data_IF_410793624106
#
_entry.id   IF_410793624106
#
_cell.length_a   1.000
_cell.length_b   1.000
_cell.length_c   1.000
_cell.angle_alpha   90.00
_cell.angle_beta   90.00
_cell.angle_gamma   90.00
#
_symmetry.space_group_name_H-M   'P 1'
#
loop_
_entity.id
_entity.type
_entity.pdbx_description
1 polymer ?
#
# COMPACT_ATOMS: atom_id res chain seq x y z
N UNK A 1 58.86 44.58 -32.24
CA UNK A 1 58.14 43.53 -32.47
C UNK A 1 57.87 42.36 -31.35
N UNK A 2 59.45 41.66 -31.49
CA UNK A 2 59.29 40.90 -30.04
C UNK A 2 58.16 41.02 -28.70
N UNK A 3 58.63 42.17 -28.11
CA UNK A 3 57.78 42.58 -27.40
C UNK A 3 55.87 42.40 -27.33
N UNK A 4 56.05 42.90 -28.45
CA UNK A 4 54.46 42.61 -29.06
C UNK A 4 53.89 41.39 -28.79
N UNK A 5 54.38 40.51 -29.97
CA UNK A 5 54.62 39.34 -29.83
C UNK A 5 54.47 37.87 -28.34
N UNK A 6 55.32 38.54 -27.65
CA UNK A 6 55.05 38.14 -26.21
C UNK A 6 54.14 38.22 -25.41
N UNK A 7 53.38 39.89 -25.43
CA UNK A 7 52.27 40.03 -25.16
C UNK A 7 51.26 39.10 -25.48
N UNK A 8 51.27 39.38 -26.92
CA UNK A 8 49.98 38.58 -27.34
C UNK A 8 49.50 37.15 -27.28
N UNK A 9 50.48 36.39 -27.12
CA UNK A 9 51.23 34.94 -26.70
C UNK A 9 50.49 34.71 -24.92
N UNK A 10 50.86 35.88 -24.08
CA UNK A 10 50.66 36.06 -22.94
C UNK A 10 49.18 35.87 -22.70
N UNK A 11 48.37 36.86 -23.53
CA UNK A 11 46.84 37.24 -23.43
C UNK A 11 46.16 36.17 -23.84
N UNK A 12 46.49 35.11 -24.67
CA UNK A 12 45.73 34.21 -25.75
C UNK A 12 46.05 33.03 -24.27
N UNK A 13 47.60 32.82 -23.44
CA UNK A 13 47.27 31.49 -23.01
C UNK A 13 46.59 31.67 -21.95
N UNK A 14 46.31 33.45 -21.12
CA UNK A 14 45.36 33.57 -20.07
C UNK A 14 43.93 33.22 -20.70
N UNK A 15 44.03 33.72 -21.89
CA UNK A 15 42.42 33.67 -22.24
C UNK A 15 41.88 32.30 -22.27
N UNK A 16 42.89 31.23 -22.62
CA UNK A 16 42.87 29.76 -22.61
C UNK A 16 42.21 29.29 -21.26
N UNK A 17 43.41 29.83 -20.29
CA UNK A 17 43.48 29.06 -18.78
C UNK A 17 42.13 29.64 -18.26
N UNK A 18 41.55 31.12 -18.97
CA UNK A 18 40.37 31.23 -17.97
C UNK A 18 38.78 31.04 -18.91
N UNK A 19 39.51 30.38 -20.06
CA UNK A 19 38.20 29.38 -20.67
C UNK A 19 38.47 27.57 -20.38
N UNK A 20 39.31 27.38 -20.24
CA UNK A 20 39.65 26.42 -19.23
C UNK A 20 38.87 25.85 -18.08
N UNK A 21 39.01 27.03 -17.12
CA UNK A 21 38.53 27.29 -16.05
C UNK A 21 37.14 27.41 -15.89
N UNK A 22 36.78 28.20 -16.53
CA UNK A 22 35.41 28.78 -17.05
C UNK A 22 34.34 27.21 -17.56
N UNK A 23 35.31 26.76 -18.27
CA UNK A 23 34.70 25.30 -19.03
C UNK A 23 34.44 24.41 -17.72
N UNK A 24 35.40 23.99 -16.59
CA UNK A 24 35.48 23.68 -15.40
C UNK A 24 34.74 23.92 -14.07
N UNK A 25 35.01 25.38 -14.10
CA UNK A 25 33.76 26.04 -12.90
C UNK A 25 32.63 26.16 -13.76
N UNK A 26 32.06 26.14 -15.09
CA UNK A 26 30.29 26.17 -15.33
C UNK A 26 29.99 24.72 -15.02
N UNK A 27 29.47 24.90 -13.68
CA UNK A 27 29.26 23.67 -13.07
C UNK A 27 27.74 23.22 -13.63
N UNK A 28 28.39 21.82 -14.09
CA UNK A 28 27.41 20.72 -14.71
C UNK A 28 26.14 20.68 -13.61
N UNK A 29 24.95 21.47 -14.11
CA UNK A 29 23.97 20.99 -13.51
C UNK A 29 23.56 20.47 -12.64
N UNK A 30 23.55 20.69 -10.56
CA UNK A 30 23.21 19.94 -10.31
C UNK A 30 22.27 18.01 -10.54
N UNK A 31 22.97 17.04 -10.81
CA UNK A 31 21.75 15.94 -11.14
C UNK A 31 20.77 15.79 -9.43
N UNK A 32 19.48 15.83 -9.32
CA UNK A 32 19.16 14.69 -8.51
C UNK A 32 17.96 13.91 -8.90
N UNK A 33 18.12 12.97 -8.05
CA UNK A 33 17.45 11.15 -8.12
C UNK A 33 16.88 11.63 -6.80
N UNK A 34 15.91 11.05 -7.32
CA UNK A 34 14.59 11.02 -5.94
C UNK A 34 13.96 9.31 -6.17
N UNK A 35 14.31 8.43 -4.75
CA UNK A 35 13.78 7.12 -5.14
C UNK A 35 12.67 7.36 -4.50
N UNK A 36 11.67 6.35 -5.01
CA UNK A 36 10.26 6.14 -4.49
C UNK A 36 10.77 4.82 -4.35
N UNK A 37 10.19 4.49 -2.72
CA UNK A 37 10.25 2.91 -2.66
C UNK A 37 8.65 2.52 -2.31
N UNK A 38 7.59 1.56 -3.13
CA UNK A 38 6.53 1.66 -2.93
C UNK A 38 6.38 0.85 -1.62
N UNK A 39 7.71 -0.04 -1.30
CA UNK A 39 7.69 -1.17 -0.30
C UNK A 39 8.69 -0.83 0.35
N UNK A 40 8.67 -0.36 1.22
CA UNK A 40 9.89 -0.08 2.41
C UNK A 40 9.03 -0.82 3.93
N UNK A 41 9.95 -1.51 4.61
CA UNK A 41 9.18 -1.98 5.72
C UNK A 41 10.07 -0.94 6.94
N UNK A 42 9.20 -0.57 7.80
CA UNK A 42 9.44 0.46 8.35
C UNK A 42 11.22 0.17 9.52
N UNK A 43 11.29 -1.14 9.30
CA UNK A 43 12.42 -1.55 9.92
C UNK A 43 13.83 -2.09 9.53
N UNK A 44 13.95 -1.77 8.02
CA UNK A 44 14.68 -1.09 7.60
C UNK A 44 15.81 -0.01 7.62
N UNK A 45 16.36 0.43 8.29
CA UNK A 45 16.81 1.93 8.49
C UNK A 45 17.44 2.22 6.63
N UNK A 46 16.83 3.19 6.05
CA UNK A 46 17.06 4.30 4.65
C UNK A 46 18.70 4.05 4.64
N UNK A 47 19.15 4.13 6.00
CA UNK A 47 20.70 4.51 6.11
C UNK A 47 21.73 3.12 5.63
N UNK A 48 20.85 2.20 5.67
CA UNK A 48 21.41 0.31 5.15
C UNK A 48 21.25 0.86 3.59
N UNK A 49 20.01 1.49 3.06
CA UNK A 49 20.21 1.46 1.51
C UNK A 49 21.00 2.36 1.42
N UNK A 50 21.27 3.61 1.59
CA UNK A 50 22.56 4.45 1.13
C UNK A 50 23.74 3.96 1.47
N UNK A 51 24.04 3.51 2.80
CA UNK A 51 25.76 2.88 2.65
C UNK A 51 26.22 2.21 1.95
N UNK A 52 24.88 0.89 1.51
CA UNK A 52 25.15 0.05 0.19
C UNK A 52 25.35 0.72 -1.04
N UNK A 53 24.53 1.61 -1.23
CA UNK A 53 24.46 2.46 -2.35
C UNK A 53 25.85 3.17 -2.33
N UNK A 54 26.51 4.03 -1.57
CA UNK A 54 27.63 4.44 -1.38
C UNK A 54 29.04 3.31 -1.49
N UNK A 55 28.18 2.28 -0.88
CA UNK A 55 29.81 1.07 -0.40
C UNK A 55 30.22 0.27 -2.25
N UNK A 56 28.35 0.31 -2.98
CA UNK A 56 28.65 -0.04 -4.59
C UNK A 56 29.39 1.20 -5.62
N UNK A 57 29.21 2.26 -4.92
CA UNK A 57 30.16 3.58 -5.51
C UNK A 57 30.99 3.94 -5.16
N UNK A 58 32.26 3.14 -5.38
CA UNK A 58 33.68 3.37 -5.13
C UNK A 58 34.36 4.69 -5.46
N UNK A 59 34.95 5.58 -4.96
CA UNK A 59 35.63 6.62 -5.23
C UNK A 59 35.37 8.16 -4.73
N UNK A 60 35.80 8.96 -5.15
CA UNK A 60 36.35 10.53 -5.21
C UNK A 60 35.10 10.96 -5.69
N UNK A 61 34.84 12.58 -5.26
CA UNK A 61 33.56 13.23 -4.64
C UNK A 61 32.92 14.36 -5.80
N UNK A 62 31.73 14.44 -6.01
CA UNK A 62 31.29 15.50 -6.65
C UNK A 62 29.66 15.63 -5.40
N UNK A 63 29.19 16.28 -6.03
CA UNK A 63 27.91 16.92 -4.75
C UNK A 63 26.61 16.08 -5.42
N UNK A 64 25.77 15.56 -5.22
CA UNK A 64 24.61 14.88 -5.97
C UNK A 64 23.34 14.74 -4.85
N UNK A 65 22.36 15.55 -5.09
CA UNK A 65 21.22 14.93 -3.99
C UNK A 65 20.33 14.25 -4.23
N UNK A 66 20.24 12.85 -2.98
CA UNK A 66 19.12 11.89 -3.41
C UNK A 66 18.05 12.35 -2.52
N UNK A 67 17.04 11.78 -2.89
CA UNK A 67 16.04 12.02 -1.97
C UNK A 67 15.02 10.27 -2.19
N UNK A 68 15.07 9.41 -0.67
CA UNK A 68 14.34 8.39 -0.45
C UNK A 68 13.18 9.06 -0.03
N UNK A 69 11.82 8.73 -0.83
CA UNK A 69 9.83 8.42 -0.53
C UNK A 69 9.91 7.54 -0.43
N UNK A 70 9.05 7.30 0.94
CA UNK A 70 8.49 5.80 0.78
C UNK A 70 6.98 6.43 1.64
N UNK A 71 6.58 5.20 2.16
CA UNK A 71 4.94 5.52 2.71
C UNK A 71 5.03 6.23 4.05
N UNK A 72 6.29 6.11 4.92
CA UNK A 72 6.33 7.28 6.07
C UNK A 72 7.43 7.80 6.50
N UNK A 73 8.56 7.88 5.27
CA UNK A 73 9.78 8.47 5.53
C UNK A 73 10.03 9.54 3.93
N UNK A 74 10.05 10.73 4.37
CA UNK A 74 10.95 11.17 3.49
C UNK A 74 12.63 11.94 3.89
N UNK A 75 13.30 11.54 3.22
CA UNK A 75 15.08 11.48 3.81
C UNK A 75 15.36 11.92 2.37
N UNK A 76 16.28 13.38 3.14
CA UNK A 76 16.82 14.11 2.17
C UNK A 76 18.25 13.86 2.33
N UNK A 77 19.43 13.06 1.36
CA UNK A 77 20.84 12.60 1.32
C UNK A 77 21.46 13.81 0.89
N UNK A 78 22.69 13.89 0.43
CA UNK A 78 24.03 14.06 -0.51
C UNK A 78 24.97 13.13 -0.31
N UNK A 79 25.27 12.54 -1.59
CA UNK A 79 25.83 11.51 -2.27
C UNK A 79 26.94 12.04 -3.11
N UNK A 80 28.13 11.85 -3.29
CA UNK A 80 28.96 12.67 -3.60
C UNK A 80 29.36 11.61 -5.13
N UNK A 81 29.03 11.93 -6.37
CA UNK A 81 29.12 11.13 -8.03
C UNK A 81 30.63 10.96 -8.17
N UNK A 82 30.76 10.08 -8.55
CA UNK A 82 31.99 9.37 -9.28
C UNK A 82 32.43 10.52 -10.79
N UNK A 83 33.63 10.84 -10.52
CA UNK A 83 34.09 11.31 -12.08
C UNK A 83 34.73 10.14 -12.97
N UNK A 84 34.39 9.68 -14.18
CA UNK A 84 34.88 9.86 -15.09
C UNK A 84 34.77 8.15 -15.55
N UNK A 85 33.55 7.26 -15.21
CA UNK A 85 33.45 5.94 -15.80
C UNK A 85 32.35 5.89 -15.26
N UNK A 86 31.42 6.61 -15.19
CA UNK A 86 30.06 6.44 -15.57
C UNK A 86 29.20 7.83 -16.00
N UNK A 87 28.74 7.99 -17.21
CA UNK A 87 28.53 8.92 -17.78
C UNK A 87 27.46 9.47 -16.86
N UNK A 88 26.90 10.78 -16.48
CA UNK A 88 25.75 11.55 -16.11
C UNK A 88 24.51 10.99 -16.12
N UNK A 89 24.66 10.18 -17.53
CA UNK A 89 23.07 9.92 -18.15
C UNK A 89 22.86 8.28 -17.21
N UNK A 90 24.01 7.80 -17.27
CA UNK A 90 24.47 6.12 -17.10
C UNK A 90 24.01 5.53 -15.59
N UNK A 91 24.24 6.75 -14.84
CA UNK A 91 24.47 6.68 -12.83
C UNK A 91 22.92 6.47 -12.74
N UNK A 92 22.22 6.81 -13.00
CA UNK A 92 20.65 6.45 -12.23
C UNK A 92 20.43 5.12 -12.84
N UNK A 93 21.06 5.17 -13.69
CA UNK A 93 20.62 3.30 -13.95
C UNK A 93 21.65 2.56 -13.20
N UNK A 94 22.61 2.86 -12.51
CA UNK A 94 23.68 2.34 -11.63
C UNK A 94 22.55 2.26 -10.20
N UNK A 95 22.50 3.53 -9.90
CA UNK A 95 21.95 3.40 -8.80
C UNK A 95 20.50 2.41 -8.43
N UNK A 96 19.46 2.25 -9.62
CA UNK A 96 18.80 1.73 -10.21
C UNK A 96 18.75 -0.02 -9.54
N UNK A 97 20.55 -0.38 -10.33
CA UNK A 97 20.66 -1.72 -9.99
C UNK A 97 21.26 -2.42 -9.14
N UNK A 98 21.89 -1.28 -8.18
CA UNK A 98 22.30 -1.76 -6.79
C UNK A 98 21.22 -1.70 -5.88
N UNK A 99 20.11 -1.06 -5.80
CA UNK A 99 18.58 -0.64 -5.43
C UNK A 99 17.91 -2.25 -5.71
N UNK A 100 18.01 -2.46 -6.67
CA UNK A 100 17.43 -3.80 -7.03
C UNK A 100 17.84 -4.93 -6.16
N UNK A 101 18.85 -5.26 -6.55
CA UNK A 101 20.21 -5.99 -5.82
C UNK A 101 19.85 -6.43 -4.36
N UNK A 102 19.81 -5.08 -3.72
CA UNK A 102 19.70 -5.05 -2.53
C UNK A 102 18.44 -5.52 -2.08
N UNK A 103 17.25 -4.76 -2.42
CA UNK A 103 15.97 -5.14 -1.85
C UNK A 103 15.60 -6.68 -2.62
N UNK A 104 16.12 -6.96 -3.85
CA UNK A 104 15.57 -8.48 -3.80
C UNK A 104 15.60 -9.75 -2.25
N UNK A 105 16.54 -9.24 -1.60
CA UNK A 105 16.72 -10.07 -0.57
C UNK A 105 15.63 -9.99 0.48
N UNK A 106 15.28 -8.54 0.77
CA UNK A 106 14.58 -8.47 1.74
C UNK A 106 13.26 -7.79 1.53
N UNK A 107 12.12 -8.50 0.27
CA UNK A 107 10.46 -7.95 0.15
C UNK A 107 10.00 -8.47 0.75
N UNK A 108 9.28 -7.55 1.46
CA UNK A 108 8.09 -8.83 2.41
C UNK A 108 6.43 -8.34 1.77
N UNK A 109 5.71 -9.17 1.94
CA UNK A 109 4.44 -8.38 1.52
C UNK A 109 3.62 -7.81 2.25
N UNK A 110 3.42 -6.55 1.03
CA UNK A 110 2.62 -5.61 1.86
C UNK A 110 0.90 -5.91 0.91
N UNK A 111 0.35 -5.54 1.92
CA UNK A 111 -1.70 -5.51 1.41
C UNK A 111 -2.38 -4.01 1.44
N UNK A 112 -1.38 -2.82 1.50
CA UNK A 112 -2.25 -1.91 1.85
C UNK A 112 -2.12 -1.31 0.07
N UNK A 113 -3.13 -0.68 -0.30
CA UNK A 113 -3.58 -0.76 -1.36
C UNK A 113 -3.92 0.99 -1.61
N UNK A 114 -4.26 1.47 0.02
CA UNK A 114 -4.47 3.10 -0.11
C UNK A 114 -3.47 3.84 0.01
N UNK A 115 -1.81 3.55 0.71
CA UNK A 115 -0.67 3.87 1.10
C UNK A 115 0.16 4.05 -0.25
N UNK A 116 -0.28 3.08 -1.52
CA UNK A 116 0.92 2.78 -2.08
C UNK A 116 0.02 4.35 -3.38
N UNK A 117 -0.90 4.21 -2.91
CA UNK A 117 -1.82 5.04 -4.32
C UNK A 117 -1.36 6.32 -3.78
N UNK A 118 -1.37 7.12 -2.62
CA UNK A 118 -0.66 8.33 -1.64
C UNK A 118 0.98 8.40 -1.62
N UNK A 119 1.67 7.14 -1.90
CA UNK A 119 2.97 7.55 -2.14
C UNK A 119 3.14 8.21 -3.79
N UNK A 120 2.66 7.39 -5.11
CA UNK A 120 2.22 7.58 -6.13
C UNK A 120 1.91 9.28 -6.24
N UNK A 121 0.90 9.71 -5.68
CA UNK A 121 -0.07 10.75 -5.28
C UNK A 121 1.65 12.10 -5.06
N UNK A 122 2.08 11.68 -4.19
CA UNK A 122 3.38 12.60 -3.45
C UNK A 122 3.76 12.56 -4.58
N UNK A 123 5.11 11.57 -4.85
CA UNK A 123 6.42 11.39 -5.63
C UNK A 123 5.60 12.06 -7.27
N UNK A 124 4.28 12.24 -7.86
CA UNK A 124 4.23 12.79 -8.83
C UNK A 124 4.21 14.19 -8.90
N UNK A 125 3.41 14.19 -7.32
CA UNK A 125 3.39 16.28 -7.18
C UNK A 125 4.58 16.60 -7.10
N UNK A 126 5.13 16.31 -6.29
CA UNK A 126 6.45 16.92 -6.44
C UNK A 126 7.60 16.73 -7.68
N UNK A 127 7.63 15.57 -8.53
CA UNK A 127 8.34 15.71 -9.88
C UNK A 127 7.37 17.02 -10.74
N UNK A 128 6.28 17.64 -9.86
CA UNK A 128 5.67 18.54 -11.47
C UNK A 128 5.62 19.75 -10.71
N UNK A 129 6.24 20.25 -9.22
CA UNK A 129 6.32 20.99 -8.48
C UNK A 129 7.95 21.41 -8.52
N UNK A 130 9.01 20.81 -9.44
CA UNK A 130 10.34 21.15 -8.95
C UNK A 130 10.32 20.69 -10.53
N UNK A 131 10.55 22.12 -11.27
CA UNK A 131 11.25 22.25 -12.68
C UNK A 131 12.41 22.12 -13.18
N UNK A 132 13.33 20.91 -12.93
CA UNK A 132 14.37 20.16 -13.25
C UNK A 132 14.46 19.47 -14.07
N UNK A 133 15.27 19.85 -15.54
CA UNK A 133 14.93 19.16 -16.57
C UNK A 133 16.33 17.75 -16.53
N UNK A 134 17.13 18.08 -15.15
CA UNK A 134 17.94 17.30 -14.43
C UNK A 134 17.74 16.22 -13.48
N UNK A 135 16.74 16.94 -12.95
CA UNK A 135 15.64 15.47 -12.35
C UNK A 135 15.55 14.08 -12.79
N UNK A 136 16.13 12.94 -12.46
CA UNK A 136 15.95 11.38 -12.23
C UNK A 136 14.86 10.84 -11.18
N UNK A 137 13.70 10.37 -11.21
CA UNK A 137 12.95 9.81 -10.48
C UNK A 137 12.84 8.18 -11.18
N UNK A 138 13.21 7.42 -9.59
CA UNK A 138 13.72 5.80 -10.17
C UNK A 138 11.99 5.44 -8.81
N UNK A 139 11.26 5.13 -9.72
CA UNK A 139 10.14 4.14 -8.82
C UNK A 139 10.58 2.41 -8.94
N UNK A 140 10.95 1.85 -7.33
CA UNK A 140 11.25 0.68 -7.08
C UNK A 140 9.90 0.13 -6.04
N UNK A 141 9.89 -1.13 -6.39
CA UNK A 141 8.76 -1.78 -5.88
C UNK A 141 8.20 -2.77 -6.09
N UNK A 142 7.08 -3.13 -5.21
CA UNK A 142 6.14 -4.36 -5.76
C UNK A 142 4.83 -3.65 -5.28
N UNK A 143 4.08 -3.72 -6.05
CA UNK A 143 2.30 -3.38 -5.86
C UNK A 143 2.03 -4.06 -4.67
N UNK A 144 1.14 -3.88 -4.05
CA UNK A 144 0.33 -4.91 -3.04
C UNK A 144 0.43 -6.08 -3.64
N UNK A 145 0.02 -7.38 -2.82
CA UNK A 145 -0.50 -8.78 -3.24
C UNK A 145 -1.84 -8.77 -3.66
N UNK A 146 -2.55 -7.38 -3.40
CA UNK A 146 -4.18 -7.92 -3.28
C UNK A 146 -4.54 -5.88 -4.07
N UNK A 147 -3.88 -6.09 -4.83
CA UNK A 147 -4.04 -4.28 -5.35
C UNK A 147 -5.05 -4.82 -6.08
N UNK A 148 -6.11 -4.18 -6.31
CA UNK A 148 -7.24 -3.95 -6.66
C UNK A 148 -7.32 -3.21 -7.84
N UNK A 149 -8.87 -3.28 -8.55
CA UNK A 149 -9.27 -2.68 -9.64
C UNK A 149 -9.37 -1.33 -9.46
N UNK A 150 -10.23 -0.87 -8.39
CA UNK A 150 -10.82 0.30 -7.97
C UNK A 150 -9.47 1.47 -7.77
N UNK A 151 -8.46 0.50 -6.43
CA UNK A 151 -7.62 1.15 -6.47
C UNK A 151 -6.30 1.88 -7.78
N UNK A 152 -6.04 0.92 -8.79
CA UNK A 152 -5.73 1.00 -10.05
C UNK A 152 -6.31 2.09 -10.81
N UNK A 153 -7.61 1.96 -11.13
CA UNK A 153 -8.37 2.74 -11.64
C UNK A 153 -8.27 4.44 -10.82
N UNK A 154 -8.16 4.59 -9.62
CA UNK A 154 -7.70 5.70 -9.00
C UNK A 154 -6.12 6.18 -8.98
N UNK A 155 -4.99 5.60 -9.44
CA UNK A 155 -3.77 5.43 -9.27
C UNK A 155 -3.84 6.08 -11.25
N UNK A 156 -4.25 5.71 -11.71
CA UNK A 156 -4.56 6.24 -13.60
C UNK A 156 -5.20 6.99 -13.78
N UNK A 157 -5.89 7.75 -13.01
CA UNK A 157 -6.94 8.67 -13.06
C UNK A 157 -5.87 10.28 -12.71
N UNK A 158 -6.09 9.86 -11.12
CA UNK A 158 -4.36 10.91 -10.56
C UNK A 158 -3.35 10.76 -11.79
N UNK A 159 -2.84 10.03 -12.00
CA UNK A 159 -1.55 10.26 -13.48
C UNK A 159 -2.00 11.10 -14.02
N UNK A 160 -2.98 11.01 -14.70
CA UNK A 160 -3.93 11.41 -16.24
C UNK A 160 -4.26 12.85 -15.18
N UNK A 161 -4.57 13.67 -14.05
CA UNK A 161 -5.04 14.63 -14.13
C UNK A 161 -3.98 15.15 -13.82
N UNK A 162 -2.96 14.77 -13.35
CA UNK A 162 -1.44 15.20 -12.95
C UNK A 162 -0.68 16.17 -13.90
N UNK A 163 -0.45 14.86 -14.94
CA UNK A 163 0.01 15.02 -16.42
C UNK A 163 -0.70 16.09 -17.17
N UNK A 164 -2.29 16.05 -17.05
CA UNK A 164 -2.90 16.76 -17.75
C UNK A 164 -2.42 18.51 -17.24
N UNK A 165 -2.21 18.61 -16.60
CA UNK A 165 -2.15 20.18 -15.60
C UNK A 165 -0.65 20.72 -15.96
N UNK A 166 0.51 20.01 -16.20
CA UNK A 166 1.65 20.40 -16.32
C UNK A 166 2.37 19.59 -17.21
N UNK A 167 3.39 20.39 -18.36
CA UNK A 167 4.75 19.47 -18.79
C UNK A 167 5.32 19.10 -17.68
N UNK A 168 5.43 17.62 -17.35
CA UNK A 168 6.40 17.39 -16.43
C UNK A 168 7.76 17.64 -17.33
N UNK A 169 9.07 17.63 -16.87
CA UNK A 169 10.51 17.58 -17.13
C UNK A 169 11.32 16.54 -16.40
N UNK A 170 11.92 15.99 -16.97
CA UNK A 170 12.99 14.83 -16.23
C UNK A 170 12.85 13.75 -16.99
N UNK A 171 13.48 12.71 -16.25
CA UNK A 171 13.87 11.47 -16.43
C UNK A 171 13.28 10.17 -15.89
N UNK A 172 11.89 9.37 -15.58
CA UNK A 172 11.44 8.82 -15.22
C UNK A 172 12.08 7.26 -15.12
N UNK A 173 12.10 6.05 -14.04
CA UNK A 173 12.81 4.97 -14.46
C UNK A 173 11.75 3.98 -13.45
N UNK A 174 11.04 2.83 -14.01
CA UNK A 174 10.11 2.37 -13.44
C UNK A 174 10.71 1.21 -13.12
N UNK A 175 11.11 0.12 -12.28
CA UNK A 175 11.71 -0.85 -12.04
C UNK A 175 10.86 -1.15 -10.81
N UNK A 176 9.90 -1.82 -11.48
CA UNK A 176 8.65 -2.50 -10.56
C UNK A 176 8.35 -4.02 -10.68
N UNK A 177 7.98 -4.69 -9.75
CA UNK A 177 7.44 -5.96 -9.76
C UNK A 177 6.24 -6.19 -10.02
N UNK A 178 5.82 -6.64 -11.32
CA UNK A 178 4.41 -6.58 -11.52
C UNK A 178 3.51 -7.66 -11.95
N UNK A 179 2.43 -7.64 -11.74
CA UNK A 179 2.24 -9.01 -12.35
C UNK A 179 1.60 -8.37 -13.39
N UNK A 180 1.20 -9.66 -14.57
CA UNK A 180 1.08 -9.03 -15.93
C UNK A 180 -0.43 -9.80 -16.26
N UNK A 181 -1.43 -10.16 -15.24
CA UNK A 181 -2.45 -10.26 -15.27
C UNK A 181 -3.64 -9.95 -14.27
N UNK A 182 -2.89 -8.59 -13.55
CA UNK A 182 -3.27 -8.03 -12.04
C UNK A 182 -3.43 -6.32 -13.33
N UNK A 183 -4.68 -5.95 -12.31
CA UNK A 183 -4.42 -4.11 -12.43
C UNK A 183 -3.57 -3.72 -12.75
N UNK A 184 -2.25 -3.33 -11.85
CA UNK A 184 -1.22 -3.16 -12.00
C UNK A 184 -0.52 -2.68 -13.57
N UNK A 185 -1.10 -3.94 -14.34
CA UNK A 185 -0.46 -3.44 -15.74
C UNK A 185 -1.18 -2.22 -16.47
N UNK A 186 -2.28 -1.46 -15.78
CA UNK A 186 -2.89 -0.20 -16.58
C UNK A 186 -2.44 0.86 -15.89
N UNK A 187 -1.49 0.70 -14.95
CA UNK A 187 -0.63 1.97 -14.41
C UNK A 187 0.48 2.20 -15.01
N UNK A 188 1.06 0.86 -15.56
CA UNK A 188 2.19 0.61 -16.28
C UNK A 188 1.87 1.40 -17.91
N UNK A 189 0.97 0.74 -18.71
CA UNK A 189 0.82 1.03 -19.61
C UNK A 189 0.54 2.51 -19.61
N UNK A 190 -0.43 2.67 -19.15
CA UNK A 190 -0.98 4.25 -18.57
C UNK A 190 0.52 5.26 -18.46
N UNK A 191 1.64 4.98 -17.75
CA UNK A 191 2.54 5.57 -17.39
C UNK A 191 3.50 6.02 -19.15
N UNK A 192 3.95 4.54 -20.15
CA UNK A 192 3.68 4.16 -21.30
C UNK A 192 3.39 5.40 -22.28
N UNK A 193 2.18 5.17 -21.73
CA UNK A 193 1.25 6.45 -22.99
C UNK A 193 1.64 7.53 -23.55
N UNK A 194 2.25 7.91 -21.75
CA UNK A 194 2.11 9.34 -21.81
C UNK A 194 3.73 10.21 -22.85
N UNK A 195 3.52 11.42 -23.00
CA UNK A 195 4.43 11.83 -23.25
C UNK A 195 6.19 12.25 -22.62
N UNK A 196 5.97 11.45 -21.43
CA UNK A 196 7.32 11.54 -20.54
C UNK A 196 8.45 10.64 -20.99
N UNK A 197 9.77 10.97 -20.55
CA UNK A 197 10.80 10.28 -21.15
C UNK A 197 11.16 8.84 -20.09
N UNK A 198 10.50 7.56 -20.13
CA UNK A 198 10.76 6.49 -19.38
C UNK A 198 11.29 5.65 -19.68
N UNK A 199 12.06 5.21 -18.51
CA UNK A 199 12.24 3.59 -19.26
C UNK A 199 12.00 2.58 -18.12
N UNK A 200 11.31 1.93 -18.63
CA UNK A 200 10.40 0.67 -18.13
C UNK A 200 11.32 -1.12 -18.58
N UNK A 201 11.88 -1.00 -16.97
CA UNK A 201 12.68 -1.95 -16.77
C UNK A 201 12.02 -2.75 -15.87
N UNK A 202 10.68 -3.04 -16.21
CA UNK A 202 9.66 -3.87 -14.47
C UNK A 202 10.27 -5.83 -14.95
N UNK A 203 9.97 -6.31 -13.66
CA UNK A 203 10.28 -7.26 -13.54
C UNK A 203 8.86 -7.63 -13.49
N UNK A 204 8.45 -9.16 -14.79
CA UNK A 204 6.59 -10.29 -14.29
C UNK A 204 7.16 -10.31 -13.39
N UNK A 205 6.39 -10.73 -12.71
CA UNK A 205 6.30 -12.05 -11.35
C UNK A 205 5.26 -12.94 -11.69
N UNK A 206 4.65 -14.24 -10.96
CA UNK A 206 3.75 -15.01 -10.88
C UNK A 206 2.64 -14.19 -10.39
N UNK A 207 1.40 -15.27 -10.93
CA UNK A 207 0.49 -14.77 -10.21
C UNK A 207 0.09 -14.57 -8.69
N UNK A 208 -0.25 -13.19 -7.81
CA UNK A 208 -0.45 -13.16 -6.71
C UNK A 208 -2.01 -13.61 -6.27
N UNK A 209 -2.15 -14.71 -5.02
CA UNK A 209 -3.36 -15.47 -5.04
C UNK A 209 -3.96 -14.23 -4.04
N UNK A 210 -4.48 -13.74 -4.26
CA UNK A 210 -5.33 -12.66 -3.65
C UNK A 210 -6.41 -13.35 -2.98
N UNK A 211 -6.66 -14.32 -1.94
CA UNK A 211 -7.29 -14.70 -1.55
C UNK A 211 -7.97 -14.42 -0.30
N UNK A 212 -8.03 -13.43 0.34
CA UNK A 212 -8.43 -12.59 1.46
C UNK A 212 -9.60 -12.51 1.46
N UNK A 213 -10.34 -12.97 1.94
CA UNK A 213 -11.54 -12.65 1.80
C UNK A 213 -11.83 -11.41 2.81
N UNK A 214 -12.39 -10.17 2.54
CA UNK A 214 -12.44 -9.40 3.83
C UNK A 214 -14.31 -9.81 4.35
N UNK A 215 -14.08 -10.13 6.19
CA UNK A 215 -15.09 -10.55 6.72
C UNK A 215 -15.46 -9.61 7.93
N UNK A 216 -16.21 -8.85 7.65
CA UNK A 216 -17.18 -7.61 8.69
C UNK A 216 -18.00 -8.56 10.00
N UNK A 217 -17.35 -8.78 10.86
CA UNK A 217 -17.83 -9.80 12.02
C UNK A 217 -19.01 -8.76 13.27
N UNK A 218 -19.92 -9.47 13.91
CA UNK A 218 -20.48 -8.57 14.99
C UNK A 218 -20.79 -9.84 16.23
N UNK A 219 -19.86 -8.97 16.94
CA UNK A 219 -19.77 -10.18 18.55
C UNK A 219 -20.82 -10.21 19.55
N UNK A 220 -22.12 -10.35 19.39
CA UNK A 220 -23.29 -10.30 20.41
C UNK A 220 -23.07 -10.82 21.78
N UNK A 221 -21.89 -12.13 21.84
CA UNK A 221 -21.42 -13.20 22.49
C UNK A 221 -20.14 -13.87 22.84
N UNK A 222 -19.53 -13.30 23.99
CA UNK A 222 -18.30 -14.17 23.80
C UNK A 222 -18.42 -15.64 23.54
N UNK A 223 -17.22 -16.35 23.05
CA UNK A 223 -17.68 -17.80 22.95
C UNK A 223 -16.89 -18.34 24.10
N UNK A 224 -17.52 -19.86 24.62
CA UNK A 224 -17.03 -20.37 26.12
C UNK A 224 -15.41 -21.18 25.66
N UNK A 225 -14.64 -20.57 26.49
CA UNK A 225 -12.84 -21.12 26.17
C UNK A 225 -13.39 -22.73 25.61
N UNK A 226 -13.81 -23.28 26.26
CA UNK A 226 -14.06 -25.25 25.92
C UNK A 226 -14.73 -24.98 24.45
N UNK A 227 -15.49 -24.26 23.92
CA UNK A 227 -15.72 -24.43 22.69
C UNK A 227 -15.46 -23.26 21.10
N UNK A 228 -14.10 -22.64 21.73
CA UNK A 228 -13.32 -21.81 20.73
C UNK A 228 -12.51 -22.75 19.52
N UNK A 229 -12.04 -23.83 20.23
CA UNK A 229 -11.20 -24.65 19.06
C UNK A 229 -12.16 -25.22 18.16
N UNK A 230 -13.57 -25.64 18.77
CA UNK A 230 -14.72 -26.09 17.69
C UNK A 230 -14.95 -24.91 16.85
N UNK A 231 -15.11 -23.70 17.21
CA UNK A 231 -15.92 -22.70 16.77
C UNK A 231 -14.53 -22.12 15.57
N UNK A 232 -13.24 -22.05 16.02
CA UNK A 232 -12.34 -21.79 14.76
C UNK A 232 -11.68 -22.52 14.27
N UNK A 233 -12.52 -23.87 13.95
CA UNK A 233 -12.56 -25.02 12.61
C UNK A 233 -13.72 -24.82 11.95
N UNK A 234 -14.84 -24.60 12.48
CA UNK A 234 -16.00 -24.62 12.16
C UNK A 234 -15.63 -22.99 11.15
N UNK A 235 -15.77 -21.82 11.86
CA UNK A 235 -15.14 -20.79 11.02
C UNK A 235 -14.46 -20.64 10.24
N UNK A 236 -12.93 -21.47 9.83
CA UNK A 236 -12.25 -21.65 8.65
C UNK A 236 -13.32 -22.10 7.72
N UNK A 237 -13.65 -23.67 8.01
CA UNK A 237 -14.36 -24.21 7.33
C UNK A 237 -15.45 -23.62 6.36
N UNK A 238 -15.97 -22.98 7.06
CA UNK A 238 -17.16 -21.55 6.62
C UNK A 238 -16.62 -20.93 5.58
N UNK A 239 -15.64 -20.08 6.14
CA UNK A 239 -15.06 -18.57 5.37
C UNK A 239 -14.13 -18.83 4.53
N UNK A 240 -13.19 -20.06 4.98
CA UNK A 240 -11.67 -20.10 4.26
C UNK A 240 -10.89 -19.99 4.94
N UNK A 241 -9.85 -20.38 4.56
CA UNK A 241 -8.59 -20.60 5.46
C UNK A 241 -7.42 -18.96 5.87
N UNK A 242 -8.30 -18.26 4.59
CA UNK A 242 -7.11 -16.87 4.83
C UNK A 242 -8.34 -15.87 4.45
N UNK A 243 -8.30 -15.14 5.25
CA UNK A 243 -9.18 -14.07 5.38
C UNK A 243 -8.92 -12.60 6.56
N UNK A 244 -8.96 -11.66 6.32
CA UNK A 244 -9.35 -10.14 6.93
C UNK A 244 -10.40 -10.25 7.61
N UNK A 245 -10.65 -10.20 8.83
CA UNK A 245 -11.65 -9.54 9.75
C UNK A 245 -11.78 -8.21 10.84
N UNK A 246 -13.07 -7.36 10.42
CA UNK A 246 -13.14 -6.54 10.70
C UNK A 246 -14.06 -7.13 12.39
N UNK A 247 -13.42 -6.61 13.17
CA UNK A 247 -15.04 -6.69 14.47
C UNK A 247 -15.41 -5.79 14.99
N UNK A 248 -16.48 -5.61 15.00
CA UNK A 248 -17.20 -5.23 15.72
C UNK A 248 -17.89 -5.40 17.06
N UNK A 249 -17.58 -5.02 18.18
CA UNK A 249 -17.98 -5.66 19.69
C UNK A 249 -18.70 -4.55 20.85
N UNK A 250 -19.34 -4.65 21.76
CA UNK A 250 -19.52 -4.00 22.88
C UNK A 250 -17.98 -3.01 23.71
N UNK A 251 -16.71 -3.70 23.34
CA UNK A 251 -15.61 -3.49 24.35
C UNK A 251 -14.19 -2.79 23.51
N UNK A 252 -13.35 -3.02 24.23
CA UNK A 252 -12.29 -2.26 23.53
C UNK A 252 -12.00 -2.64 21.84
N UNK A 253 -12.22 -3.73 21.71
CA UNK A 253 -12.38 -4.71 20.40
C UNK A 253 -13.03 -4.25 18.96
N UNK A 254 -13.31 -2.91 19.53
CA UNK A 254 -14.64 -2.39 18.26
C UNK A 254 -14.22 -1.61 17.41
N UNK A 255 -13.87 -1.85 16.01
CA UNK A 255 -13.48 -1.44 14.87
C UNK A 255 -11.65 -2.19 14.71
N UNK A 256 -11.51 -3.31 15.67
CA UNK A 256 -9.93 -3.60 15.33
C UNK A 256 -10.39 -4.40 13.99
N UNK A 257 -8.98 -4.37 13.56
CA UNK A 257 -8.52 -5.45 11.97
C UNK A 257 -7.77 -6.74 12.45
N UNK A 258 -7.97 -7.76 12.05
CA UNK A 258 -7.40 -8.87 12.20
C UNK A 258 -7.14 -9.98 11.14
N UNK A 259 -5.75 -10.37 10.34
CA UNK A 259 -5.42 -11.25 9.77
C UNK A 259 -5.96 -12.96 10.17
N UNK A 260 -6.59 -13.23 9.56
CA UNK A 260 -6.49 -14.72 10.04
C UNK A 260 -6.28 -15.32 8.67
N UNK A 261 -4.99 -16.46 9.24
CA UNK A 261 -4.27 -16.98 8.47
C UNK A 261 -3.41 -18.12 9.19
N UNK A 262 -3.07 -18.91 8.60
CA UNK A 262 -2.33 -20.22 9.30
C UNK A 262 -0.48 -20.30 10.58
N UNK A 263 -0.20 -18.94 10.15
CA UNK A 263 0.57 -18.32 10.58
C UNK A 263 0.45 -17.56 11.90
N UNK A 264 -0.59 -16.34 12.01
CA UNK A 264 -1.21 -15.84 12.70
C UNK A 264 -2.41 -16.51 13.80
N UNK A 265 -2.27 -17.96 13.56
CA UNK A 265 -3.51 -18.80 14.56
C UNK A 265 -3.61 -18.32 15.64
N UNK A 266 -2.44 -18.11 16.31
CA UNK A 266 -2.55 -17.80 17.84
C UNK A 266 -3.17 -16.76 18.23
N UNK A 267 -3.04 -15.52 17.31
CA UNK A 267 -3.20 -14.02 17.61
C UNK A 267 -4.89 -14.54 17.13
N UNK A 268 -5.58 -14.88 16.25
CA UNK A 268 -6.69 -14.81 16.36
C UNK A 268 -7.44 -15.76 17.51
N UNK A 269 -7.00 -16.71 17.65
CA UNK A 269 -7.62 -17.71 19.10
C UNK A 269 -7.62 -16.53 20.28
N UNK A 270 -6.47 -15.65 20.30
CA UNK A 270 -6.35 -15.06 21.36
C UNK A 270 -7.19 -13.69 21.54
N UNK A 271 -7.68 -13.16 19.94
CA UNK A 271 -8.76 -12.08 19.70
C UNK A 271 -9.96 -12.37 20.35
N UNK A 272 -11.14 -14.01 20.00
CA UNK A 272 -11.74 -14.48 20.25
C UNK A 272 -12.06 -14.91 22.11
N UNK A 273 -10.99 -15.20 22.49
CA UNK A 273 -11.01 -15.10 23.88
C UNK A 273 -11.20 -14.18 24.55
N UNK A 274 -11.03 -12.57 23.99
CA UNK A 274 -10.87 -11.66 24.79
C UNK A 274 -12.56 -10.58 24.40
N UNK A 275 -12.80 -11.16 23.23
CA UNK A 275 -14.09 -10.32 22.55
C UNK A 275 -15.11 -10.68 23.89
N UNK A 276 -16.07 -9.47 24.39
CA UNK A 276 -16.48 -9.93 24.99
C UNK A 276 -18.14 -9.67 24.64
N UNK A 277 -19.50 -10.23 25.52
CA UNK A 277 -20.26 -9.69 24.63
C UNK A 277 -20.99 -8.59 24.57
N UNK A 278 -21.83 -7.83 23.56
CA UNK A 278 -22.16 -6.48 23.53
C UNK A 278 -23.59 -6.55 24.24
N UNK A 279 -23.60 -5.25 25.29
CA UNK A 279 -24.63 -4.79 25.63
C UNK A 279 -25.69 -4.19 25.26
N UNK A 280 -27.12 -4.59 25.43
CA UNK A 280 -27.92 -4.06 24.61
C UNK A 280 -28.55 -2.80 23.94
N UNK A 281 -27.23 -1.67 24.99
CA UNK A 281 -27.48 -0.14 24.46
C UNK A 281 -26.31 0.12 23.28
N UNK A 282 -25.48 -0.89 23.06
CA UNK A 282 -24.45 -0.55 22.22
C UNK A 282 -25.02 -1.66 20.96
N UNK A 283 -25.98 -2.22 20.73
CA UNK A 283 -26.65 -3.06 19.45
C UNK A 283 -26.64 -2.33 18.57
N UNK A 284 -26.97 -1.57 18.67
CA UNK A 284 -27.34 -0.26 17.26
C UNK A 284 -25.99 0.42 16.63
N UNK A 285 -25.28 0.84 17.89
CA UNK A 285 -23.87 1.73 16.75
C UNK A 285 -23.17 0.03 16.44
N UNK A 286 -23.17 -0.79 17.24
CA UNK A 286 -22.12 -1.89 16.98
C UNK A 286 -22.67 -2.52 15.00
N UNK A 287 -24.06 -2.62 15.16
CA UNK A 287 -24.60 -2.92 13.78
C UNK A 287 -24.63 -1.48 12.62
N UNK A 288 -24.53 -0.24 13.03
CA UNK A 288 -24.39 0.77 12.29
C UNK A 288 -22.75 0.86 11.65
N UNK A 289 -21.55 0.41 12.50
CA UNK A 289 -20.49 0.48 12.32
C UNK A 289 -20.42 -0.28 11.41
N UNK A 290 -20.69 -1.88 11.53
CA UNK A 290 -20.53 -2.87 10.87
C UNK A 290 -21.02 -2.77 9.37
N UNK A 291 -22.57 -1.88 8.85
CA UNK A 291 -23.05 -1.28 8.10
C UNK A 291 -22.22 -0.89 7.43
N UNK A 292 -21.52 0.37 7.41
CA UNK A 292 -20.72 1.39 6.90
C UNK A 292 -19.38 0.45 6.56
N UNK A 293 -19.02 -0.39 7.00
CA UNK A 293 -17.76 -1.45 6.74
C UNK A 293 -18.30 -2.08 5.65
N UNK A 294 -19.59 -2.71 5.33
CA UNK A 294 -19.72 -3.48 4.48
C UNK A 294 -20.40 -2.51 3.13
N UNK A 295 -20.37 -1.49 3.68
CA UNK A 295 -20.64 -0.45 2.48
C UNK A 295 -19.37 0.26 1.79
N UNK A 296 -18.25 0.17 2.51
CA UNK A 296 -16.96 1.10 2.44
C UNK A 296 -16.00 -0.72 1.54
N UNK A 297 -17.02 -1.51 1.91
CA UNK A 297 -15.88 -2.82 0.95
C UNK A 297 -15.89 -2.82 -0.56
N UNK A 298 -15.26 -2.60 -1.85
CA UNK A 298 -15.37 -2.90 -2.98
C UNK A 298 -16.66 -3.18 -3.61
N UNK A 299 -17.12 -2.81 -4.49
CA UNK A 299 -18.87 -3.68 -4.81
C UNK A 299 -18.28 -4.90 -5.54
N UNK A 300 -17.17 -4.96 -6.18
CA UNK A 300 -16.63 -6.23 -6.88
C UNK A 300 -16.51 -7.85 -5.98
N UNK A 301 -16.03 -7.62 -4.57
CA UNK A 301 -16.03 -8.34 -3.31
C UNK A 301 -17.25 -9.07 -2.78
N UNK A 302 -17.50 -9.91 -2.48
CA UNK A 302 -18.37 -10.89 -1.79
C UNK A 302 -18.53 -10.37 -0.50
N UNK A 303 -19.75 -9.57 -0.44
CA UNK A 303 -19.25 -8.63 1.67
C UNK A 303 -20.37 -9.84 1.92
N UNK A 304 -19.17 -10.46 3.16
CA UNK A 304 -19.88 -11.06 4.37
C UNK A 304 -20.41 -10.45 5.13
N UNK A 305 -21.03 -10.54 6.29
CA UNK A 305 -21.05 -10.41 7.42
C UNK A 305 -21.73 -12.03 8.50
N UNK A 306 -20.65 -11.73 9.29
CA UNK A 306 -20.78 -12.37 10.37
C UNK A 306 -20.98 -12.17 11.55
N UNK A 307 -22.02 -13.11 11.97
CA UNK A 307 -22.80 -12.51 13.18
C UNK A 307 -22.33 -13.58 14.62
N UNK A 308 -22.18 -13.45 15.28
CA UNK A 308 -21.50 -14.76 16.79
C UNK A 308 -22.36 -14.43 18.05
N UNK A 309 -22.98 -15.44 18.50
CA UNK A 309 -23.68 -15.56 19.61
C UNK A 309 -25.44 -15.01 19.33
N UNK A 310 -25.81 -15.02 20.93
CA UNK A 310 -27.41 -14.48 20.98
C UNK A 310 -27.68 -13.07 20.86
N UNK A 311 -28.69 -12.46 20.74
CA UNK A 311 -29.41 -10.88 20.96
C UNK A 311 -29.17 -10.79 22.46
N UNK A 312 -28.75 -9.73 22.74
CA UNK A 312 -29.48 -9.89 24.23
C UNK A 312 -31.02 -9.00 24.53
N UNK A 313 -31.06 -9.99 25.33
CA UNK A 313 -33.13 -9.51 25.57
C UNK A 313 -33.26 -8.19 25.77
N UNK A 314 -34.63 -7.52 25.27
CA UNK A 314 -35.07 -6.86 25.18
C UNK A 314 -36.30 -6.30 24.40
N UNK A 315 -36.30 -7.00 23.54
CA UNK A 315 -37.79 -7.42 22.80
C UNK A 315 -38.09 -6.71 21.72
N UNK A 316 -36.63 -6.03 21.58
CA UNK A 316 -36.54 -4.96 19.88
C UNK A 316 -35.39 -5.35 18.74
N UNK A 317 -35.31 -6.11 18.57
CA UNK A 317 -34.08 -6.90 17.38
C UNK A 317 -33.89 -6.47 16.34
N UNK A 318 -34.83 -6.19 15.92
CA UNK A 318 -35.62 -5.79 14.36
C UNK A 318 -35.07 -4.21 14.29
N UNK A 319 -35.54 -3.72 15.35
CA UNK A 319 -35.52 -1.91 15.49
C UNK A 319 -33.56 -1.15 15.12
N UNK A 320 -32.85 -2.53 15.43
CA UNK A 320 -31.67 -1.62 15.57
C UNK A 320 -30.83 -1.84 14.20
N UNK A 321 -31.21 -2.50 13.42
CA UNK A 321 -30.65 -2.69 12.03
C UNK A 321 -31.24 -1.92 10.71
N UNK A 322 -30.17 -1.48 10.01
CA UNK A 322 -30.41 -0.76 8.80
C UNK A 322 -30.28 -1.65 7.73
N UNK A 323 -31.60 -2.78 7.35
CA UNK A 323 -31.63 -4.11 6.95
C UNK A 323 -31.04 -3.56 4.99
N UNK A 324 -31.49 -2.95 4.59
CA UNK A 324 -30.65 -2.17 3.30
C UNK A 324 -29.62 -2.47 3.03
N UNK A 325 -28.30 -1.93 4.31
CA UNK A 325 -27.62 -2.22 3.92
C UNK A 325 -26.67 -3.89 4.11
N UNK A 326 -27.40 -4.54 4.83
CA UNK A 326 -27.02 -5.74 4.99
C UNK A 326 -27.51 -6.72 3.93
N UNK A 327 -28.55 -6.62 3.09
CA UNK A 327 -29.36 -6.57 2.18
C UNK A 327 -27.89 -7.48 0.69
N UNK A 328 -26.72 -6.41 0.61
CA UNK A 328 -25.45 -7.06 0.01
C UNK A 328 -24.67 -7.22 -0.08
N UNK A 329 -25.06 -8.43 1.38
CA UNK A 329 -23.66 -9.02 1.95
C UNK A 329 -24.51 -10.74 2.02
N UNK A 330 -23.59 -11.28 2.18
CA UNK A 330 -23.98 -12.71 2.88
C UNK A 330 -24.00 -12.83 4.22
N UNK A 331 -24.64 -13.03 4.67
CA UNK A 331 -24.95 -13.13 6.25
C UNK A 331 -24.80 -14.74 6.86
N UNK A 332 -23.53 -14.77 7.51
CA UNK A 332 -23.51 -16.39 8.38
C UNK A 332 -23.82 -15.79 9.96
N UNK A 333 -24.78 -16.46 10.46
CA UNK A 333 -25.13 -16.23 12.15
C UNK A 333 -24.37 -17.55 12.63
N UNK A 334 -23.63 -17.65 13.30
CA UNK A 334 -22.95 -18.54 14.60
C UNK A 334 -23.56 -18.37 16.16
N UNK A 335 -24.74 -19.42 15.65
CA UNK A 335 -25.32 -19.56 17.35
C UNK A 335 -24.64 -20.54 18.04
N UNK A 336 -24.43 -20.83 19.54
CA UNK A 336 -24.24 -21.38 20.53
C UNK A 336 -25.18 -23.07 20.14
N UNK A 337 -24.92 -24.21 20.20
CA UNK A 337 -25.73 -25.31 19.94
C UNK A 337 -26.89 -25.34 21.25
N UNK A 338 -26.41 -25.29 22.09
CA UNK A 338 -26.81 -25.77 23.42
C UNK A 338 -27.84 -24.81 24.60
N UNK A 339 -28.23 -23.45 23.35
CA UNK A 339 -28.66 -22.68 24.17
C UNK A 339 -30.24 -22.30 23.49
N UNK A 340 -31.48 -22.21 24.27
CA UNK A 340 -32.54 -21.96 23.33
C UNK A 340 -32.08 -20.40 22.94
N UNK A 341 -33.12 -20.18 21.67
CA UNK A 341 -33.32 -18.84 20.97
C UNK A 341 -34.14 -18.20 22.08
N UNK A 342 -33.90 -16.85 22.58
CA UNK A 342 -34.38 -16.07 23.04
C UNK A 342 -35.38 -15.31 21.89
N UNK A 343 -36.24 -14.62 22.59
CA UNK A 343 -37.01 -13.50 21.85
C UNK A 343 -37.09 -13.05 20.68
N UNK A 344 -36.04 -11.98 21.27
CA UNK A 344 -35.37 -11.11 20.73
C UNK A 344 -34.21 -11.62 19.80
N UNK A 345 -33.75 -12.45 19.89
CA UNK A 345 -33.14 -13.32 18.56
C UNK A 345 -33.82 -13.96 17.78
N UNK A 346 -35.21 -14.61 18.13
CA UNK A 346 -36.64 -14.66 17.41
C UNK A 346 -36.82 -14.06 16.48
N UNK A 347 -37.24 -12.39 16.84
CA UNK A 347 -37.55 -11.21 16.22
C UNK A 347 -36.44 -10.89 14.98
N UNK A 348 -34.96 -10.75 15.46
CA UNK A 348 -33.95 -10.33 14.62
C UNK A 348 -34.16 -11.53 13.18
N UNK A 349 -34.02 -13.23 13.59
CA UNK A 349 -34.21 -14.13 12.56
C UNK A 349 -35.56 -13.65 11.68
N UNK A 350 -36.61 -13.17 12.58
CA UNK A 350 -37.51 -12.53 11.56
C UNK A 350 -37.59 -10.93 10.40
N UNK A 351 -36.29 -11.09 11.12
CA UNK A 351 -35.77 -9.69 10.31
C UNK A 351 -35.46 -9.85 9.23
N UNK A 352 -34.27 -10.91 9.02
CA UNK A 352 -33.67 -11.26 8.07
C UNK A 352 -34.54 -11.79 7.15
N UNK A 353 -35.30 -12.08 7.46
CA UNK A 353 -36.37 -13.36 6.51
C UNK A 353 -37.54 -12.45 5.97
N UNK A 354 -38.22 -11.26 6.62
CA UNK A 354 -39.05 -10.15 5.85
C UNK A 354 -38.41 -9.32 4.88
N UNK A 355 -37.03 -9.05 5.36
CA UNK A 355 -35.90 -7.93 4.27
C UNK A 355 -35.46 -8.86 3.21
N UNK A 356 -35.84 -10.24 2.90
CA UNK A 356 -35.32 -11.09 1.99
C UNK A 356 -33.40 -11.15 2.00
N UNK A 357 -33.00 -11.13 2.99
CA UNK A 357 -31.75 -10.90 3.34
C UNK A 357 -31.59 -12.38 3.26
N UNK A 358 -30.29 -12.80 2.06
CA UNK A 358 -29.36 -14.00 2.35
C UNK A 358 -28.51 -14.39 3.15
N UNK A 359 -29.21 -14.86 4.50
CA UNK A 359 -28.50 -15.55 5.66
C UNK A 359 -28.44 -17.07 6.02
N UNK A 360 -27.46 -17.75 6.19
CA UNK A 360 -27.73 -18.91 6.93
C UNK A 360 -27.03 -19.22 8.14
N UNK A 361 -27.70 -19.91 9.18
CA UNK A 361 -27.36 -19.85 10.63
C UNK A 361 -26.65 -20.89 10.90
N UNK A 362 -25.31 -20.75 11.74
CA UNK A 362 -24.31 -21.70 11.52
C UNK A 362 -24.85 -22.51 13.05
N UNK A 363 -24.90 -23.61 13.32
CA UNK A 363 -24.46 -24.12 15.01
C UNK A 363 -22.86 -24.38 15.54
N UNK A 364 -22.71 -23.99 16.79
CA UNK A 364 -21.24 -24.85 17.26
C UNK A 364 -21.05 -24.97 18.67
#
# INVERSE_FOLDING_TARGET
MKRIIVIGVGVVAILLIAYYIYTIIAAEERQTINIVLLNSDKNNSNENYINKIIESVNFELKEIDFKIISLNTVEDYKILEPIGLVSSKDFPILVKDTLNEILNIHWKKINDNVGVNNILESSLNELMNNDHENTCTIFLGSFPNCYDKESANAAVTLIENLINKKILKGKIILSLKTNSEEPEQDIIKYFESTKLNITNSNQVVPKRICDYKKITTVFLSSIPEKKLSQFSSLFKKTLGNNFDLTVFSGDSYNGSKETCDDKKKTEYIELLKKVKSAGWTSIKQIFDNACQDIKNNPSKDTKNLVIIGLMPNAGKGDQKVNWNAIKQAKVYWFLPSEDKLNETTSVFIDGFTINKINFEIIKY
#
